data_IF_696116280809
#
_entry.id   IF_696116280809
#
_cell.length_a   1.000
_cell.length_b   1.000
_cell.length_c   1.000
_cell.angle_alpha   90.00
_cell.angle_beta   90.00
_cell.angle_gamma   90.00
#
_symmetry.space_group_name_H-M   'P 1'
#
loop_
_entity.id
_entity.type
_entity.pdbx_description
1 polymer ?
#
# COMPACT_ATOMS: atom_id res chain seq x y z
N UNK A 1 85.32 13.54 -14.89
CA UNK A 1 83.72 14.03 -15.33
C UNK A 1 84.07 14.19 -17.09
N UNK A 2 84.72 14.14 -17.47
CA UNK A 2 84.94 14.70 -19.34
C UNK A 2 85.13 12.81 -19.85
N UNK A 3 85.48 11.92 -19.47
CA UNK A 3 84.95 10.64 -19.75
C UNK A 3 84.35 9.87 -19.47
N UNK A 4 83.01 10.06 -18.74
CA UNK A 4 81.83 9.87 -18.25
C UNK A 4 81.03 10.63 -19.35
N UNK A 5 80.82 11.53 -19.48
CA UNK A 5 80.30 12.16 -20.46
C UNK A 5 80.57 11.11 -21.74
N UNK A 6 81.45 10.97 -22.31
CA UNK A 6 81.75 10.42 -23.55
C UNK A 6 81.37 8.97 -24.05
N UNK A 7 81.11 8.21 -22.65
CA UNK A 7 81.11 7.01 -23.05
C UNK A 7 79.66 6.78 -22.90
N UNK A 8 79.00 7.65 -21.94
CA UNK A 8 77.27 7.77 -21.99
C UNK A 8 76.47 8.35 -23.52
N UNK A 9 77.61 9.07 -24.04
CA UNK A 9 76.88 9.65 -25.15
C UNK A 9 77.08 8.15 -26.14
N UNK A 10 78.15 7.72 -26.55
CA UNK A 10 78.51 6.64 -27.03
C UNK A 10 77.55 5.31 -26.85
N UNK A 11 77.21 4.88 -25.94
CA UNK A 11 76.09 3.86 -25.34
C UNK A 11 74.58 4.48 -26.16
N UNK A 12 74.26 5.48 -25.85
CA UNK A 12 72.82 5.94 -26.00
C UNK A 12 72.46 6.99 -26.82
N UNK A 13 73.72 7.51 -27.83
CA UNK A 13 73.25 8.14 -28.95
C UNK A 13 73.18 9.44 -28.43
N UNK A 14 72.67 9.91 -27.25
CA UNK A 14 71.94 11.25 -26.31
C UNK A 14 73.20 12.09 -25.60
N UNK A 15 72.88 13.41 -25.82
CA UNK A 15 74.08 14.08 -25.34
C UNK A 15 73.80 13.83 -23.55
N UNK A 16 74.04 14.17 -23.21
CA UNK A 16 74.23 14.00 -21.12
C UNK A 16 73.38 14.75 -20.76
N UNK A 17 72.89 16.28 -21.49
CA UNK A 17 72.65 17.28 -21.01
C UNK A 17 70.86 17.15 -20.94
N UNK A 18 70.85 16.38 -22.42
CA UNK A 18 69.07 15.93 -22.62
C UNK A 18 69.15 14.67 -21.71
N UNK A 19 69.52 13.86 -21.16
CA UNK A 19 69.21 12.94 -20.32
C UNK A 19 69.11 13.36 -18.84
N UNK A 20 69.57 14.69 -18.55
CA UNK A 20 69.78 15.37 -16.80
C UNK A 20 67.81 16.13 -17.04
N UNK A 21 67.99 16.71 -18.20
CA UNK A 21 66.93 17.82 -18.56
C UNK A 21 65.73 16.89 -18.54
N UNK A 22 65.54 15.51 -19.01
CA UNK A 22 64.63 14.58 -19.08
C UNK A 22 64.55 14.03 -17.61
N UNK A 23 65.39 13.68 -16.82
CA UNK A 23 65.21 13.21 -15.10
C UNK A 23 64.39 14.26 -14.55
N UNK A 24 65.25 15.37 -14.72
CA UNK A 24 64.77 16.63 -14.23
C UNK A 24 62.98 16.66 -14.29
N UNK A 25 62.83 16.58 -15.47
CA UNK A 25 61.53 16.89 -15.84
C UNK A 25 60.21 15.71 -15.77
N UNK A 26 60.74 14.26 -15.41
CA UNK A 26 60.49 13.34 -15.07
C UNK A 26 59.90 13.42 -13.17
N UNK A 27 61.32 13.95 -12.06
CA UNK A 27 60.90 14.27 -10.79
C UNK A 27 59.91 15.28 -10.74
N UNK A 28 60.20 16.37 -11.70
CA UNK A 28 58.93 17.68 -11.60
C UNK A 28 57.01 16.57 -11.21
N UNK A 29 57.46 16.15 -12.10
CA UNK A 29 55.75 15.16 -12.84
C UNK A 29 55.39 14.17 -11.45
N UNK A 30 56.72 13.59 -11.52
CA UNK A 30 56.50 12.60 -9.90
C UNK A 30 55.86 13.71 -8.85
N UNK A 31 56.55 14.26 -8.71
CA UNK A 31 56.18 15.54 -7.57
C UNK A 31 54.93 15.91 -7.46
N UNK A 32 54.14 16.46 -8.54
CA UNK A 32 53.04 16.91 -9.10
C UNK A 32 52.00 15.50 -8.66
N UNK A 33 52.15 14.36 -9.04
CA UNK A 33 51.84 13.29 -8.68
C UNK A 33 50.92 13.42 -7.53
N UNK A 34 52.79 13.63 -6.85
CA UNK A 34 52.59 13.11 -5.17
C UNK A 34 51.69 14.03 -4.57
N UNK A 35 51.56 15.21 -5.02
CA UNK A 35 50.98 16.32 -4.38
C UNK A 35 49.35 16.54 -4.53
N UNK A 36 48.50 15.40 -5.85
CA UNK A 36 47.52 15.69 -6.30
C UNK A 36 47.04 14.33 -5.83
N UNK A 37 47.91 13.41 -5.91
CA UNK A 37 47.51 12.21 -4.40
C UNK A 37 47.31 12.69 -3.36
N UNK A 38 48.13 13.32 -2.53
CA UNK A 38 47.87 14.08 -1.19
C UNK A 38 46.87 14.09 -0.82
N UNK A 39 45.94 15.48 -1.82
CA UNK A 39 44.97 16.06 -2.06
C UNK A 39 44.01 15.58 -1.82
N UNK A 40 44.22 14.11 -3.20
CA UNK A 40 42.75 13.64 -2.75
C UNK A 40 42.38 12.72 -1.70
N UNK A 41 43.56 12.72 -1.13
CA UNK A 41 43.67 11.34 0.15
C UNK A 41 43.07 11.95 1.28
N UNK A 42 43.53 13.85 1.47
CA UNK A 42 42.81 14.29 2.13
C UNK A 42 41.87 14.80 2.41
N UNK A 43 41.44 14.40 0.84
CA UNK A 43 39.51 15.23 0.67
C UNK A 43 39.07 13.70 0.89
N UNK A 44 39.56 12.44 0.58
CA UNK A 44 38.67 11.63 1.08
C UNK A 44 38.94 11.38 2.32
N UNK A 45 39.71 11.23 3.25
CA UNK A 45 39.56 10.95 4.49
C UNK A 45 38.67 11.91 5.18
N UNK A 46 38.66 13.44 4.96
CA UNK A 46 37.99 14.08 4.98
C UNK A 46 36.37 14.33 5.31
N UNK A 47 35.78 13.42 4.32
CA UNK A 47 34.77 13.00 3.89
C UNK A 47 34.19 11.71 4.16
N UNK A 48 35.02 10.72 4.29
CA UNK A 48 34.84 9.27 5.55
C UNK A 48 35.03 10.03 7.11
N UNK A 49 36.17 10.92 7.43
CA UNK A 49 35.80 11.43 8.83
C UNK A 49 34.06 12.19 9.09
N UNK A 50 33.80 13.13 7.45
CA UNK A 50 32.66 13.78 8.34
C UNK A 50 31.15 12.86 8.24
N UNK A 51 31.54 11.52 7.40
CA UNK A 51 30.55 10.24 7.52
C UNK A 51 30.42 9.57 8.94
N UNK A 52 31.75 9.43 9.23
CA UNK A 52 32.20 8.65 10.74
C UNK A 52 31.54 9.94 11.85
N UNK A 53 31.82 10.83 11.85
CA UNK A 53 31.75 11.90 13.24
C UNK A 53 30.27 12.29 12.78
N UNK A 54 29.13 12.02 11.73
CA UNK A 54 27.94 12.63 11.72
C UNK A 54 27.03 11.88 12.53
N UNK A 55 27.85 10.67 12.96
CA UNK A 55 26.81 9.51 13.81
C UNK A 55 27.94 8.72 14.18
N UNK A 56 27.86 8.37 15.62
CA UNK A 56 29.01 7.34 16.40
C UNK A 56 28.29 6.14 15.71
N UNK A 57 28.89 4.64 15.37
CA UNK A 57 28.24 3.26 14.95
C UNK A 57 27.50 3.35 16.03
N UNK A 58 27.27 3.44 17.59
CA UNK A 58 26.75 2.99 18.17
C UNK A 58 25.56 3.79 18.26
N UNK A 59 25.07 5.31 18.00
CA UNK A 59 24.18 5.50 17.08
C UNK A 59 23.44 5.31 16.36
N UNK A 60 24.24 4.64 15.65
CA UNK A 60 23.68 4.38 14.23
C UNK A 60 22.77 2.67 14.47
N UNK A 61 23.85 1.58 15.50
CA UNK A 61 23.52 0.49 15.70
C UNK A 61 22.29 0.95 16.68
N UNK A 62 22.01 1.61 17.51
CA UNK A 62 20.86 2.11 18.48
C UNK A 62 19.77 2.83 17.30
N UNK A 63 20.00 3.09 16.70
CA UNK A 63 18.89 3.24 15.41
C UNK A 63 18.24 2.41 14.90
N UNK A 64 18.64 1.80 14.09
CA UNK A 64 18.20 0.56 13.43
C UNK A 64 17.80 -0.66 14.27
N UNK A 65 18.39 -1.18 15.44
CA UNK A 65 17.32 -1.75 16.21
C UNK A 65 16.14 -1.30 16.89
N UNK A 66 15.87 0.44 17.03
CA UNK A 66 14.65 0.64 17.39
C UNK A 66 13.64 0.69 16.08
N UNK A 67 14.36 1.31 15.03
CA UNK A 67 13.64 0.83 13.47
C UNK A 67 13.23 -0.46 13.47
N UNK A 68 14.14 -1.82 13.83
CA UNK A 68 13.28 -3.01 13.89
C UNK A 68 12.51 -3.24 14.49
N UNK A 69 12.51 -2.73 16.11
CA UNK A 69 11.90 -3.23 16.74
C UNK A 69 10.27 -2.11 16.49
N UNK A 70 10.37 -1.35 15.78
CA UNK A 70 9.33 -0.75 15.69
C UNK A 70 8.51 -1.51 14.40
N UNK A 71 9.14 -1.96 13.63
CA UNK A 71 8.64 -2.65 12.13
C UNK A 71 8.25 -4.23 13.03
N UNK A 72 8.56 -5.04 14.05
CA UNK A 72 8.01 -5.93 14.59
C UNK A 72 6.58 -5.79 15.20
N UNK A 73 6.64 -4.45 16.17
CA UNK A 73 5.70 -3.81 16.44
C UNK A 73 4.20 -3.55 15.30
N UNK A 74 4.75 -2.86 14.09
CA UNK A 74 3.86 -2.95 13.22
C UNK A 74 3.55 -4.17 12.40
N UNK A 75 4.24 -5.41 12.46
CA UNK A 75 3.61 -6.37 11.48
C UNK A 75 2.71 -6.92 12.67
N UNK A 76 2.98 -7.14 14.12
CA UNK A 76 2.38 -7.73 14.49
C UNK A 76 0.89 -6.67 14.81
N UNK A 77 0.74 -5.79 15.15
CA UNK A 77 -0.36 -4.31 14.64
C UNK A 77 -1.24 -5.10 13.17
N UNK A 78 -0.68 -5.13 12.02
CA UNK A 78 -1.03 -5.31 10.93
C UNK A 78 -1.88 -6.97 11.31
N UNK A 79 -1.48 -8.03 11.99
CA UNK A 79 -1.82 -9.02 11.67
C UNK A 79 -3.16 -9.23 12.37
N UNK A 80 -3.01 -8.42 13.95
CA UNK A 80 -4.51 -7.92 14.94
C UNK A 80 -5.24 -7.22 13.64
N UNK A 81 -4.83 -6.17 13.05
CA UNK A 81 -5.72 -5.28 12.01
C UNK A 81 -6.60 -6.25 11.16
N UNK A 82 -5.93 -7.41 10.36
CA UNK A 82 -6.28 -7.90 9.70
C UNK A 82 -7.41 -8.99 10.14
N UNK A 83 -7.00 -9.74 11.14
CA UNK A 83 -7.60 -10.72 11.91
C UNK A 83 -9.59 -9.81 12.57
N UNK A 84 -9.52 -8.55 12.77
CA UNK A 84 -10.50 -7.61 13.21
C UNK A 84 -11.14 -7.84 11.64
N UNK A 85 -10.42 -7.02 10.54
CA UNK A 85 -10.92 -6.98 9.42
C UNK A 85 -12.26 -8.20 9.01
N UNK A 86 -11.20 -9.27 9.10
CA UNK A 86 -12.04 -10.81 8.90
C UNK A 86 -13.25 -11.16 9.72
N UNK A 87 -13.11 -10.74 10.55
CA UNK A 87 -14.20 -10.45 11.94
C UNK A 87 -15.44 -9.72 11.18
N UNK A 88 -15.14 -8.50 11.08
CA UNK A 88 -16.17 -7.69 10.53
C UNK A 88 -16.89 -8.31 9.10
N UNK A 89 -15.39 -8.77 7.90
CA UNK A 89 -16.39 -9.13 7.45
C UNK A 89 -17.21 -10.25 7.40
N UNK A 90 -16.83 -11.52 8.12
CA UNK A 90 -17.96 -12.68 8.57
C UNK A 90 -19.14 -12.10 9.11
N UNK A 91 -19.03 -11.56 10.34
CA UNK A 91 -20.31 -10.32 10.50
C UNK A 91 -21.15 -9.90 9.54
N UNK A 92 -20.95 -9.18 8.68
CA UNK A 92 -21.49 -8.53 7.50
C UNK A 92 -21.96 -9.65 6.77
N UNK A 93 -21.68 -10.86 6.70
CA UNK A 93 -22.30 -11.41 5.44
C UNK A 93 -23.63 -11.92 6.08
N UNK A 94 -23.74 -11.71 7.57
CA UNK A 94 -24.54 -12.57 8.50
C UNK A 94 -26.13 -11.48 8.21
N UNK A 95 -25.64 -9.97 8.05
CA UNK A 95 -26.30 -8.38 8.34
C UNK A 95 -27.04 -8.59 7.31
N UNK A 96 -28.28 -7.98 7.77
CA UNK A 96 -29.21 -7.60 6.43
C UNK A 96 -28.65 -6.11 5.68
N UNK A 97 -28.67 -6.28 4.72
CA UNK A 97 -27.43 -4.72 3.76
C UNK A 97 -28.57 -4.39 2.97
N UNK A 98 -28.83 -5.50 2.03
CA UNK A 98 -30.13 -4.86 0.87
C UNK A 98 -31.36 -4.51 1.40
N UNK A 99 -31.64 -3.46 1.30
CA UNK A 99 -32.98 -3.17 1.24
C UNK A 99 -34.39 -2.76 0.36
N UNK A 100 -35.66 -3.52 0.09
CA UNK A 100 -36.65 -2.88 -0.52
C UNK A 100 -37.82 -2.73 -0.31
N UNK A 101 -38.25 -1.57 -0.31
CA UNK A 101 -39.41 -0.94 0.08
C UNK A 101 -40.10 -0.52 -1.04
N UNK A 102 -41.67 -1.48 -1.12
CA UNK A 102 -42.64 -0.66 -1.68
C UNK A 102 -43.98 -0.51 -0.99
N UNK A 103 -44.25 0.48 -0.99
CA UNK A 103 -45.58 1.43 -0.44
C UNK A 103 -46.61 1.35 -1.26
N UNK A 104 -47.54 0.62 -0.99
CA UNK A 104 -49.18 0.35 -1.58
C UNK A 104 -50.70 0.88 -0.78
N UNK A 105 -51.63 0.84 -1.81
CA UNK A 105 -52.85 0.37 -0.96
C UNK A 105 -53.59 -0.53 -1.58
N UNK A 106 -53.65 -1.73 -0.43
CA UNK A 106 -54.26 -3.13 -0.48
C UNK A 106 -55.96 -3.16 -0.98
N UNK A 107 -56.28 -1.94 -0.50
CA UNK A 107 -57.75 -2.23 -0.91
C UNK A 107 -58.19 -1.36 -1.03
N UNK A 108 -57.93 -0.25 -1.61
CA UNK A 108 -58.06 1.13 -1.95
C UNK A 108 -59.31 1.86 -1.24
N UNK A 109 -59.12 1.85 0.38
CA UNK A 109 -60.61 2.15 1.58
C UNK A 109 -59.45 3.17 1.50
N UNK A 110 -58.59 3.38 1.99
CA UNK A 110 -57.65 4.19 3.24
C UNK A 110 -57.06 5.29 2.89
N UNK A 111 -57.59 5.71 1.32
CA UNK A 111 -57.03 7.13 0.96
C UNK A 111 -55.69 7.35 1.08
N UNK A 112 -54.46 6.09 1.30
CA UNK A 112 -53.15 6.53 0.74
C UNK A 112 -52.58 4.93 1.55
N UNK A 113 -51.15 4.96 1.16
CA UNK A 113 -50.34 3.63 0.66
C UNK A 113 -49.92 3.68 2.12
N UNK A 114 -51.27 3.43 2.87
CA UNK A 114 -50.74 2.68 4.37
C UNK A 114 -50.07 0.94 4.54
N UNK A 115 -50.21 0.01 3.25
CA UNK A 115 -49.86 -0.95 3.57
C UNK A 115 -48.04 -1.04 2.72
N UNK A 116 -47.36 -2.07 2.89
CA UNK A 116 -46.01 -1.75 2.21
C UNK A 116 -45.61 -3.43 2.54
N UNK A 117 -44.67 -3.61 1.33
CA UNK A 117 -43.78 -4.94 1.25
C UNK A 117 -42.35 -4.15 1.36
N UNK A 118 -41.79 -4.99 2.30
CA UNK A 118 -40.60 -4.80 2.78
C UNK A 118 -39.53 -5.84 2.46
N UNK A 119 -38.36 -5.90 1.77
CA UNK A 119 -37.33 -6.57 1.68
C UNK A 119 -36.26 -6.72 2.55
N UNK A 120 -35.79 -7.68 2.65
CA UNK A 120 -34.34 -7.28 3.47
C UNK A 120 -33.84 -8.30 3.47
N UNK A 121 -31.97 -8.38 2.94
CA UNK A 121 -31.34 -9.64 2.57
C UNK A 121 -29.80 -9.25 2.55
N UNK A 122 -29.18 -10.19 3.31
CA UNK A 122 -27.97 -10.14 3.04
C UNK A 122 -27.05 -10.06 2.21
N UNK A 123 -25.73 -10.44 1.62
CA UNK A 123 -25.04 -10.04 0.75
C UNK A 123 -25.08 -11.02 -0.10
N UNK A 124 -25.62 -12.67 0.42
CA UNK A 124 -26.05 -13.82 0.19
C UNK A 124 -27.32 -13.84 -0.67
N UNK A 125 -27.97 -12.60 -0.48
CA UNK A 125 -28.86 -12.69 -0.96
C UNK A 125 -30.44 -13.94 0.10
N UNK A 126 -30.15 -13.59 0.53
CA UNK A 126 -30.69 -14.65 1.75
C UNK A 126 -31.37 -13.66 3.15
N UNK A 127 -32.55 -14.15 3.16
CA UNK A 127 -33.48 -12.89 3.93
C UNK A 127 -35.04 -13.33 4.13
N UNK A 128 -35.64 -12.27 4.00
CA UNK A 128 -36.96 -12.40 4.14
C UNK A 128 -38.10 -11.20 3.37
N UNK A 129 -38.84 -11.05 3.30
CA UNK A 129 -40.24 -10.06 2.93
C UNK A 129 -40.84 -10.03 4.04
N UNK A 130 -41.17 -8.75 4.88
CA UNK A 130 -42.03 -8.84 4.66
C UNK A 130 -43.45 -7.73 4.66
N UNK A 131 -44.76 -8.31 4.68
CA UNK A 131 -45.90 -8.11 4.02
C UNK A 131 -46.85 -7.30 4.98
N UNK A 132 -47.03 -6.38 5.01
CA UNK A 132 -47.92 -5.41 6.17
C UNK A 132 -48.99 -4.73 5.00
N UNK A 133 -50.18 -5.42 5.15
CA UNK A 133 -51.79 -4.70 4.67
C UNK A 133 -52.58 -4.39 5.52
N UNK A 134 -52.83 -2.76 5.92
CA UNK A 134 -54.04 -2.18 6.52
C UNK A 134 -55.35 -2.03 5.87
N UNK A 135 -56.21 -2.51 6.30
CA UNK A 135 -57.39 -1.97 6.14
C UNK A 135 -58.48 -1.39 7.39
N UNK A 136 -59.61 -1.07 7.34
CA UNK A 136 -60.44 0.00 8.13
C UNK A 136 -60.77 -1.13 9.49
N UNK A 137 -60.51 -2.29 9.01
CA UNK A 137 -60.65 -3.65 10.28
C UNK A 137 -59.44 -4.29 11.13
N UNK A 138 -58.37 -3.73 10.38
CA UNK A 138 -56.97 -3.87 10.83
C UNK A 138 -56.12 -4.07 10.28
N UNK A 139 -54.82 -4.87 10.56
CA UNK A 139 -53.42 -4.86 10.09
C UNK A 139 -52.77 -6.03 9.95
N UNK A 140 -53.13 -7.01 8.53
CA UNK A 140 -52.38 -8.31 8.58
C UNK A 140 -51.28 -8.19 7.96
N UNK A 141 -49.88 -8.75 8.86
CA UNK A 141 -48.54 -8.88 8.44
C UNK A 141 -48.20 -10.31 8.58
N UNK A 142 -47.52 -10.76 7.21
CA UNK A 142 -46.97 -11.90 7.38
C UNK A 142 -45.29 -12.07 7.40
N UNK A 143 -44.76 -13.15 7.03
CA UNK A 143 -43.18 -12.58 6.88
C UNK A 143 -43.25 -14.09 5.57
N UNK A 144 -42.27 -13.72 4.31
CA UNK A 144 -41.61 -14.74 3.76
C UNK A 144 -40.41 -15.41 3.08
N UNK A 145 -39.72 -16.12 3.45
CA UNK A 145 -38.63 -16.42 3.56
C UNK A 145 -37.93 -16.07 2.33
N UNK A 146 -36.53 -15.76 1.93
CA UNK A 146 -36.23 -15.61 0.47
C UNK A 146 -34.50 -16.34 1.12
N UNK A 147 -34.37 -17.84 -0.24
CA UNK A 147 -33.10 -18.11 -0.29
C UNK A 147 -32.51 -17.86 -1.56
N UNK A 148 -30.97 -17.46 -1.49
CA UNK A 148 -30.42 -17.11 -3.10
C UNK A 148 -31.32 -16.38 -3.81
N UNK A 149 -32.12 -15.44 -3.35
CA UNK A 149 -32.59 -14.06 -3.89
C UNK A 149 -34.09 -14.71 -4.48
N UNK A 150 -34.49 -16.39 -4.38
CA UNK A 150 -35.83 -16.65 -4.65
C UNK A 150 -36.56 -17.04 -3.33
N UNK A 151 -38.05 -17.19 -3.42
CA UNK A 151 -39.18 -17.38 -2.54
C UNK A 151 -39.24 -19.08 -2.95
N UNK A 152 -39.82 -19.99 -1.51
CA UNK A 152 -40.46 -20.96 -2.15
C UNK A 152 -41.88 -20.61 -2.14
N UNK A 153 -42.70 -19.53 -1.96
CA UNK A 153 -43.91 -19.02 -2.01
C UNK A 153 -44.23 -18.16 -2.52
N UNK A 154 -45.00 -18.57 -3.73
CA UNK A 154 -45.68 -17.57 -4.93
C UNK A 154 -45.45 -16.10 -4.22
N UNK A 155 -45.34 -15.03 -4.69
CA UNK A 155 -44.94 -13.76 -3.89
C UNK A 155 -45.97 -12.52 -5.01
N UNK A 156 -46.76 -12.15 -4.40
CA UNK A 156 -46.94 -10.66 -4.95
C UNK A 156 -46.48 -9.67 -5.52
N UNK A 157 -47.24 -8.99 -6.53
CA UNK A 157 -47.01 -7.96 -7.54
C UNK A 157 -45.43 -6.96 -6.24
N UNK A 158 -46.09 -6.63 -5.66
CA UNK A 158 -45.79 -5.27 -4.57
C UNK A 158 -44.28 -6.31 -4.11
N UNK A 159 -44.62 -7.69 -3.30
CA UNK A 159 -43.66 -8.26 -2.46
C UNK A 159 -42.51 -8.18 -3.89
N UNK A 160 -42.87 -8.83 -5.07
CA UNK A 160 -41.93 -9.17 -5.80
C UNK A 160 -41.06 -7.86 -6.20
N UNK A 161 -41.44 -6.38 -6.58
CA UNK A 161 -41.15 -5.33 -6.95
C UNK A 161 -40.35 -5.02 -5.79
N UNK A 162 -40.95 -5.23 -4.38
CA UNK A 162 -39.56 -4.97 -2.83
C UNK A 162 -38.24 -5.96 -3.14
N UNK A 163 -38.48 -7.10 -3.59
CA UNK A 163 -37.57 -7.74 -3.28
C UNK A 163 -36.60 -7.58 -4.82
N UNK A 164 -37.56 -7.27 -5.92
CA UNK A 164 -36.15 -6.46 -6.83
C UNK A 164 -35.58 -5.42 -7.06
N UNK A 165 -35.89 -4.63 -5.83
CA UNK A 165 -35.23 -3.42 -5.64
C UNK A 165 -33.70 -3.52 -4.92
N UNK A 166 -34.57 -4.63 -3.13
CA UNK A 166 -33.66 -5.08 -2.80
C UNK A 166 -31.99 -5.95 -3.37
N UNK A 167 -32.79 -6.33 -4.68
CA UNK A 167 -31.80 -7.37 -5.18
C UNK A 167 -30.67 -6.47 -5.84
N UNK A 168 -31.51 -5.20 -6.80
CA UNK A 168 -31.25 -4.20 -7.31
C UNK A 168 -29.93 -3.04 -6.56
N UNK A 169 -29.80 -3.61 -5.21
CA UNK A 169 -29.64 -2.30 -4.56
C UNK A 169 -27.99 -3.32 -4.22
N UNK A 170 -27.22 -3.25 -5.09
CA UNK A 170 -25.71 -4.29 -5.42
C UNK A 170 -25.16 -2.99 -5.06
N UNK A 171 -24.40 -2.84 -4.03
CA UNK A 171 -23.11 -2.28 -3.33
C UNK A 171 -22.19 -2.57 -4.38
N UNK A 172 -22.21 -1.30 -5.10
CA UNK A 172 -20.91 -1.45 -6.34
C UNK A 172 -19.78 -2.07 -5.58
N UNK A 173 -18.62 -2.87 -6.10
CA UNK A 173 -17.59 -3.21 -5.15
C UNK A 173 -16.86 -2.46 -5.37
N UNK A 174 -16.30 -1.43 -4.71
CA UNK A 174 -15.46 -0.45 -5.66
C UNK A 174 -13.71 -1.08 -6.12
N UNK A 175 -13.84 -0.66 -6.91
CA UNK A 175 -12.47 -1.54 -8.02
C UNK A 175 -11.15 -0.75 -6.77
#
# INVERSE_FOLDING_TARGET
MEYLKLHIEDLTGISLDVITVGLAALVLILIIIMIVNGVKMKKLKKKYEAFMAGKNAASLEDTLVKRLNQVEDLIASDEHTQEKVQMVLDHLDKTYQKVGLVKYDAFNEMGGKLSFSLALLNRKNNGFIINAMHSREGCYTYIKEIIDGNSVIMLAEEEKEALEMALADTYEQGK
#
